data_IF_749622083266
#
_entry.id   IF_749622083266
#
_cell.length_a   1.000
_cell.length_b   1.000
_cell.length_c   1.000
_cell.angle_alpha   90.00
_cell.angle_beta   90.00
_cell.angle_gamma   90.00
#
_symmetry.space_group_name_H-M   'P 1'
#
loop_
_entity.id
_entity.type
_entity.pdbx_description
1 polymer ?
#
# COMPACT_ATOMS: atom_id res chain seq x y z
N UNK A 1 -1.29 -23.01 8.85
CA UNK A 1 -1.00 -22.86 7.33
C UNK A 1 -1.21 -24.68 7.34
N UNK A 2 -1.64 -25.44 5.97
CA UNK A 2 -1.52 -26.67 5.36
C UNK A 2 -0.18 -26.87 5.06
N UNK A 3 0.62 -26.33 4.57
CA UNK A 3 2.20 -26.53 4.08
C UNK A 3 2.92 -25.45 4.92
N UNK A 4 3.55 -25.70 6.24
CA UNK A 4 4.14 -25.23 6.91
C UNK A 4 5.55 -24.76 6.90
N UNK A 5 5.92 -25.67 5.74
CA UNK A 5 7.46 -25.15 5.55
C UNK A 5 7.40 -24.94 3.52
N UNK A 6 6.20 -24.25 3.34
CA UNK A 6 6.11 -23.72 1.81
C UNK A 6 6.30 -22.63 2.28
N UNK A 7 7.62 -21.44 1.48
CA UNK A 7 7.65 -20.49 1.68
C UNK A 7 6.68 -19.61 0.23
N UNK A 8 5.71 -18.43 1.36
CA UNK A 8 4.96 -17.76 0.48
C UNK A 8 4.79 -16.35 0.33
N UNK A 9 5.12 -16.29 -1.00
CA UNK A 9 5.02 -14.66 -1.36
C UNK A 9 4.16 -14.30 -1.94
N UNK A 10 3.32 -12.87 -1.67
CA UNK A 10 2.11 -12.19 -1.67
C UNK A 10 2.27 -10.84 -2.45
N UNK A 11 1.64 -11.11 -3.48
CA UNK A 11 1.61 -9.36 -4.35
C UNK A 11 0.16 -9.38 -4.25
N UNK A 12 -0.16 -7.85 -3.20
CA UNK A 12 -1.58 -7.34 -3.19
C UNK A 12 -1.54 -6.32 -3.96
N UNK A 13 -3.20 -5.55 -4.36
CA UNK A 13 -3.58 -4.96 -4.51
C UNK A 13 -3.41 -3.42 -3.55
N UNK A 14 -3.23 -2.17 -3.80
CA UNK A 14 -2.70 -1.53 -2.72
C UNK A 14 -4.23 -0.81 -1.85
N UNK A 15 -4.84 -1.25 -2.26
CA UNK A 15 -6.33 -1.65 -1.36
C UNK A 15 -6.71 -2.24 -0.42
N UNK A 16 -5.43 -3.68 -0.66
CA UNK A 16 -5.92 -4.42 0.31
C UNK A 16 -6.16 -3.99 1.62
N UNK A 17 -6.91 -4.89 2.38
CA UNK A 17 -7.13 -4.76 4.00
C UNK A 17 -6.22 -5.67 4.71
N UNK A 18 -5.05 -5.38 4.90
CA UNK A 18 -4.31 -6.42 5.18
C UNK A 18 -4.28 -6.57 7.02
N UNK A 19 -4.32 -7.39 7.37
CA UNK A 19 -4.38 -7.95 8.97
C UNK A 19 -3.61 -9.31 9.51
N UNK A 20 -3.48 -9.61 10.88
CA UNK A 20 -2.57 -10.47 11.35
C UNK A 20 -2.45 -11.61 10.18
N UNK A 21 -3.44 -12.14 10.05
CA UNK A 21 -3.59 -13.63 9.70
C UNK A 21 -2.91 -13.90 7.95
N UNK A 22 -2.72 -12.56 7.35
CA UNK A 22 -2.20 -12.41 6.02
C UNK A 22 -0.72 -12.00 6.45
N UNK A 23 -0.37 -11.67 7.29
CA UNK A 23 1.20 -11.36 8.02
C UNK A 23 1.47 -12.47 8.49
N UNK A 24 1.12 -13.49 9.25
CA UNK A 24 1.66 -14.29 9.93
C UNK A 24 1.32 -15.88 9.35
N UNK A 25 1.10 -15.53 7.83
CA UNK A 25 1.21 -16.75 6.98
C UNK A 25 1.73 -16.47 5.72
N UNK A 26 2.65 -15.14 5.76
CA UNK A 26 3.53 -14.88 4.25
C UNK A 26 4.66 -14.95 4.55
N UNK A 27 5.82 -15.05 3.87
CA UNK A 27 7.01 -14.68 3.99
C UNK A 27 7.87 -13.59 3.78
N UNK A 28 6.71 -13.35 2.52
CA UNK A 28 6.82 -11.66 1.59
C UNK A 28 5.59 -11.06 1.67
N UNK A 29 5.36 -9.81 1.63
CA UNK A 29 4.47 -9.40 1.08
C UNK A 29 5.31 -8.11 0.54
N UNK A 30 4.39 -8.11 -0.88
CA UNK A 30 4.67 -6.45 -1.54
C UNK A 30 3.41 -6.25 -1.97
N UNK A 31 2.82 -4.86 -2.26
CA UNK A 31 2.12 -4.40 -2.56
C UNK A 31 2.04 -3.15 -3.65
N UNK A 32 0.95 -2.66 -4.16
CA UNK A 32 0.89 -1.79 -5.58
C UNK A 32 1.75 -0.36 -5.19
N UNK A 33 2.44 0.21 -5.68
CA UNK A 33 2.74 1.47 -5.39
C UNK A 33 2.32 3.02 -6.22
N UNK A 34 1.11 2.08 -7.37
CA UNK A 34 0.49 3.05 -8.09
C UNK A 34 -0.78 2.68 -7.93
N UNK A 35 -1.82 4.07 -8.19
CA UNK A 35 -3.52 4.22 -8.40
C UNK A 35 -3.42 5.46 -9.48
N UNK A 36 -3.88 5.06 -10.46
CA UNK A 36 -3.96 3.74 -11.38
C UNK A 36 -2.99 2.80 -11.37
N UNK A 37 -2.99 1.62 -11.11
CA UNK A 37 -2.90 0.27 -11.06
C UNK A 37 -1.79 0.26 -12.47
N UNK A 38 -0.62 0.99 -12.69
CA UNK A 38 0.44 0.51 -13.72
C UNK A 38 1.90 -0.41 -13.14
N UNK A 39 1.59 -0.93 -12.04
CA UNK A 39 2.76 -1.40 -11.64
C UNK A 39 2.70 -2.39 -11.08
N UNK A 40 1.11 -3.62 -11.71
CA UNK A 40 1.28 -5.05 -11.27
C UNK A 40 1.86 -6.00 -12.04
N UNK A 41 2.39 -5.48 -12.37
CA UNK A 41 3.95 -6.67 -13.21
C UNK A 41 5.11 -6.32 -12.45
N UNK A 42 5.46 -5.42 -12.12
CA UNK A 42 6.57 -4.98 -11.29
C UNK A 42 6.30 -5.52 -9.94
N UNK A 43 4.69 -5.13 -8.93
CA UNK A 43 4.51 -5.66 -7.97
C UNK A 43 4.84 -7.33 -7.58
N UNK A 44 4.31 -7.92 -9.00
CA UNK A 44 4.55 -9.48 -8.56
C UNK A 44 5.72 -9.87 -8.80
N UNK A 45 6.85 -9.00 -9.55
CA UNK A 45 8.25 -9.43 -9.81
C UNK A 45 9.48 -8.92 -8.90
N UNK A 46 8.71 -7.52 -7.40
CA UNK A 46 9.16 -7.34 -6.16
C UNK A 46 9.01 -8.60 -5.33
N UNK A 47 7.78 -9.16 -5.43
CA UNK A 47 7.29 -10.46 -4.18
C UNK A 47 8.64 -11.33 -4.56
N UNK A 48 8.19 -11.68 -6.01
CA UNK A 48 9.02 -12.81 -6.60
C UNK A 48 10.31 -12.81 -5.95
N UNK A 49 11.12 -11.56 -6.40
CA UNK A 49 12.85 -11.61 -6.31
C UNK A 49 13.13 -11.61 -5.04
N UNK A 50 12.29 -11.15 -3.89
CA UNK A 50 12.36 -10.72 -2.83
C UNK A 50 12.32 -12.89 -2.25
N UNK A 51 11.45 -13.51 -2.40
CA UNK A 51 10.93 -15.01 -2.44
C UNK A 51 12.00 -15.84 -3.07
N UNK A 52 12.46 -15.50 -4.19
CA UNK A 52 13.86 -16.64 -4.59
C UNK A 52 15.01 -15.98 -3.87
N UNK A 53 15.37 -15.28 -3.68
CA UNK A 53 16.25 -14.35 -2.94
C UNK A 53 16.35 -15.41 -1.47
N UNK A 54 15.16 -15.24 -0.93
CA UNK A 54 15.32 -16.12 0.36
C UNK A 54 15.75 -17.93 -0.02
N UNK A 55 15.03 -18.23 -0.76
CA UNK A 55 14.83 -19.87 -1.18
C UNK A 55 16.45 -20.01 -2.20
N UNK A 56 17.25 -19.16 -2.24
CA UNK A 56 18.51 -18.98 -2.34
C UNK A 56 19.07 -18.91 -1.73
N UNK A 57 19.10 -18.35 0.19
CA UNK A 57 19.85 -18.23 0.81
C UNK A 57 20.60 -17.39 0.80
N UNK A 58 19.94 -16.43 -0.38
CA UNK A 58 20.80 -14.84 -0.23
C UNK A 58 19.79 -13.84 0.43
N UNK A 59 18.69 -14.23 1.13
CA UNK A 59 18.58 -13.37 1.70
C UNK A 59 17.21 -14.00 3.18
N UNK A 60 17.05 -13.23 4.47
CA UNK A 60 16.08 -13.74 5.37
C UNK A 60 15.47 -12.49 5.54
N UNK A 61 13.88 -12.86 5.02
CA UNK A 61 12.95 -11.60 5.23
C UNK A 61 12.54 -11.48 6.88
N UNK A 62 12.75 -10.51 6.74
CA UNK A 62 11.98 -9.76 8.95
C UNK A 62 10.80 -9.39 7.92
N UNK A 63 9.60 -8.98 8.30
CA UNK A 63 8.54 -8.43 8.16
C UNK A 63 8.10 -7.57 9.23
N UNK A 64 7.64 -6.26 9.19
CA UNK A 64 6.79 -5.42 10.09
C UNK A 64 5.68 -4.95 9.44
N UNK A 65 4.16 -5.28 10.01
CA UNK A 65 2.87 -4.77 9.56
C UNK A 65 2.51 -3.88 10.96
N UNK A 66 2.01 -3.02 10.48
CA UNK A 66 1.25 -2.10 11.47
C UNK A 66 -0.14 -1.37 10.56
N UNK A 67 -0.93 -1.31 11.36
CA UNK A 67 -2.35 -0.12 10.87
C UNK A 67 -2.82 1.15 11.69
N UNK A 68 -3.25 2.00 11.36
CA UNK A 68 -3.95 3.76 11.89
C UNK A 68 -4.95 3.32 11.79
N UNK A 69 -5.94 4.05 12.61
CA UNK A 69 -7.22 4.05 12.73
C UNK A 69 -7.73 5.21 11.46
N UNK A 70 -7.62 4.50 10.57
CA UNK A 70 -7.89 5.77 9.09
C UNK A 70 -8.72 4.64 8.07
N UNK A 71 -9.53 5.25 7.44
CA UNK A 71 -10.48 4.93 6.08
C UNK A 71 -10.40 5.55 5.17
N UNK A 72 -9.22 5.71 4.35
CA UNK A 72 -8.77 6.89 3.25
C UNK A 72 -9.79 6.62 2.39
N UNK A 73 -10.95 7.83 1.86
CA UNK A 73 -11.69 7.70 1.17
C UNK A 73 -11.38 7.47 -0.52
N UNK A 74 -12.11 6.53 -1.01
CA UNK A 74 -11.53 5.95 -2.32
C UNK A 74 -11.01 7.43 -3.22
N UNK A 75 -11.81 8.57 -3.14
CA UNK A 75 -11.59 9.40 -4.23
C UNK A 75 -10.19 9.98 -3.56
N UNK A 76 -9.63 9.99 -2.85
CA UNK A 76 -8.23 10.77 -2.25
C UNK A 76 -6.99 9.19 -1.97
N UNK A 77 -7.16 8.51 -2.95
CA UNK A 77 -5.98 7.23 -2.62
C UNK A 77 -5.36 7.13 -3.69
N UNK A 78 -5.59 7.89 -5.16
CA UNK A 78 -4.88 8.21 -5.84
C UNK A 78 -3.06 8.44 -5.75
N UNK A 79 -2.22 8.02 -6.01
CA UNK A 79 -0.49 7.94 -5.90
C UNK A 79 -0.16 9.01 -6.86
N UNK A 80 -0.92 9.71 -7.73
CA UNK A 80 -0.58 10.71 -8.81
C UNK A 80 -0.72 12.37 -7.08
N UNK A 81 -1.80 11.99 -6.55
CA UNK A 81 -2.50 13.21 -5.19
C UNK A 81 -1.39 12.71 -4.02
N UNK A 82 -1.30 14.50 -3.91
CA UNK A 82 -0.78 14.36 -2.26
C UNK A 82 -2.24 13.96 -1.20
N UNK A 83 -2.26 13.14 -0.24
CA UNK A 83 -0.77 12.28 0.39
C UNK A 83 -0.40 11.17 -0.13
N UNK A 84 -1.19 10.75 -0.71
CA UNK A 84 -0.20 9.66 -1.06
C UNK A 84 1.00 9.25 -1.54
N UNK A 85 0.43 10.05 -2.60
CA UNK A 85 1.82 10.14 -3.67
C UNK A 85 3.15 10.02 -2.73
N UNK A 86 3.40 11.01 -2.26
CA UNK A 86 4.58 10.89 -1.21
C UNK A 86 5.20 9.90 -0.50
N UNK A 87 3.86 8.85 -0.12
CA UNK A 87 4.37 8.10 1.20
C UNK A 87 4.44 6.97 -0.06
N UNK A 88 4.22 6.31 -1.33
CA UNK A 88 4.51 5.74 -2.01
C UNK A 88 6.07 6.09 -2.96
N UNK A 89 6.14 7.26 -2.59
CA UNK A 89 7.51 7.63 -3.11
C UNK A 89 8.44 7.17 -2.14
N UNK A 90 8.23 7.92 -1.09
CA UNK A 90 9.13 7.20 0.15
C UNK A 90 9.35 5.42 0.34
N UNK A 91 8.16 4.79 0.04
CA UNK A 91 8.15 3.25 -0.04
C UNK A 91 8.93 3.10 -0.92
N UNK A 92 9.12 3.58 -2.32
CA UNK A 92 9.97 3.47 -3.00
C UNK A 92 11.44 3.60 -3.62
N UNK A 93 11.81 4.62 -2.21
CA UNK A 93 12.85 5.75 -2.08
C UNK A 93 13.55 4.11 -0.61
N UNK A 94 12.82 3.52 0.28
CA UNK A 94 13.41 2.46 0.78
C UNK A 94 13.23 1.24 0.78
N UNK A 95 12.94 0.87 -0.54
CA UNK A 95 13.63 -0.23 -1.59
C UNK A 95 14.80 0.07 -1.96
N UNK A 96 15.23 1.41 -2.55
CA UNK A 96 16.64 1.52 -3.02
C UNK A 96 17.65 1.65 -1.65
N UNK A 97 17.33 1.74 -0.54
CA UNK A 97 17.99 1.80 0.72
C UNK A 97 18.20 0.21 1.10
N UNK A 98 17.64 -0.36 0.33
CA UNK A 98 17.92 -1.56 0.71
C UNK A 98 16.57 -2.89 1.69
N UNK A 99 15.28 -2.13 1.50
CA UNK A 99 13.97 -3.11 1.77
C UNK A 99 13.79 -3.73 0.33
N UNK A 100 13.85 -5.18 1.23
CA UNK A 100 13.08 -6.21 -0.18
C UNK A 100 11.85 -5.70 -0.54
N UNK A 101 10.95 -4.85 0.08
CA UNK A 101 9.61 -4.45 -0.10
C UNK A 101 9.30 -3.79 0.67
N UNK A 102 8.38 -2.43 0.62
CA UNK A 102 7.87 -1.64 1.21
C UNK A 102 6.81 -1.39 0.49
N UNK A 103 6.07 -1.27 1.62
CA UNK A 103 4.00 -0.71 1.34
C UNK A 103 3.25 -0.13 1.95
N UNK A 104 2.73 0.68 1.32
CA UNK A 104 1.64 1.50 2.14
C UNK A 104 -0.01 0.83 1.15
N UNK A 105 -0.60 -0.02 2.07
CA UNK A 105 -1.82 -0.41 1.82
C UNK A 105 -3.17 0.78 1.76
N UNK A 106 -3.77 1.26 1.18
CA UNK A 106 -4.36 2.49 1.52
C UNK A 106 -6.01 1.87 2.27
N UNK A 107 -6.61 0.66 1.79
CA UNK A 107 -7.28 -0.41 2.34
C UNK A 107 -8.37 0.19 0.97
N UNK A 108 -9.59 -0.87 1.70
CA UNK A 108 -10.72 -0.63 0.92
C UNK A 108 -11.56 -0.03 1.72
N UNK A 109 -12.70 0.72 2.12
CA UNK A 109 -13.20 1.46 3.29
C UNK A 109 -15.44 1.03 2.76
N UNK A 110 -14.90 0.12 1.46
CA UNK A 110 -16.72 -0.33 1.11
C UNK A 110 -16.54 -1.67 1.42
N UNK A 111 -15.84 -2.56 1.99
CA UNK A 111 -15.61 -3.83 2.96
C UNK A 111 -15.74 -3.58 3.92
N UNK A 112 -17.07 -4.00 4.18
CA UNK A 112 -17.98 -4.07 5.54
C UNK A 112 -17.14 -5.54 6.91
N UNK A 113 -15.96 -5.48 6.90
CA UNK A 113 -15.00 -5.95 7.65
C UNK A 113 -14.44 -5.33 8.71
N UNK A 114 -13.94 -6.14 9.82
CA UNK A 114 -13.63 -5.34 10.77
C UNK A 114 -12.60 -5.19 10.99
N UNK A 115 -11.21 -5.43 10.26
CA UNK A 115 -9.86 -5.25 9.78
C UNK A 115 -9.47 -4.40 8.57
N UNK A 116 -10.45 -3.80 8.02
CA UNK A 116 -10.98 -2.48 7.08
C UNK A 116 -9.94 -1.26 7.70
N UNK A 117 -9.05 -0.72 6.44
CA UNK A 117 -8.43 0.14 6.47
C UNK A 117 -6.68 0.52 6.09
N UNK A 118 -5.96 1.55 6.53
CA UNK A 118 -5.17 1.97 6.01
C UNK A 118 -3.89 0.62 6.98
N UNK A 119 -2.95 0.79 6.26
CA UNK A 119 -1.72 -0.24 6.89
C UNK A 119 -0.42 -0.15 5.92
N UNK A 120 0.40 -0.82 6.24
CA UNK A 120 1.86 -0.67 6.06
C UNK A 120 2.62 -2.33 6.27
N UNK A 121 3.31 -2.91 5.32
CA UNK A 121 4.28 -3.33 5.90
C UNK A 121 5.74 -2.94 4.89
N UNK A 122 6.51 -3.67 5.73
CA UNK A 122 8.24 -3.33 5.25
C UNK A 122 8.67 -4.68 5.51
N UNK A 123 9.22 -4.89 4.48
CA UNK A 123 10.60 -6.50 4.50
C UNK A 123 11.47 -6.19 4.16
N UNK A 124 12.18 -6.23 5.30
CA UNK A 124 13.74 -6.41 5.37
C UNK A 124 14.63 -7.18 5.20
N UNK A 125 15.82 -7.73 4.60
CA UNK A 125 16.99 -8.16 5.10
C UNK A 125 17.19 -8.44 6.49
N UNK A 126 17.03 -9.26 6.91
CA UNK A 126 18.11 -10.05 8.61
C UNK A 126 17.73 -8.68 9.25
N UNK A 127 16.99 -7.57 9.41
CA UNK A 127 16.67 -6.22 10.37
C UNK A 127 15.03 -5.64 10.83
N UNK A 128 14.69 -6.81 11.21
CA UNK A 128 13.10 -6.56 12.20
C UNK A 128 13.08 -4.91 12.43
N UNK A 129 14.42 -4.28 12.95
CA UNK A 129 13.97 -3.26 14.01
C UNK A 129 14.17 -2.13 12.63
N UNK A 130 14.57 -1.98 11.84
CA UNK A 130 14.88 -1.65 10.31
C UNK A 130 13.17 -1.82 9.92
N UNK A 131 12.96 -2.89 9.72
CA UNK A 131 11.15 -2.68 8.96
C UNK A 131 10.06 -2.36 9.80
N UNK A 132 10.41 -2.46 11.04
CA UNK A 132 9.90 -1.90 12.14
C UNK A 132 9.66 -0.12 12.26
N UNK A 133 11.03 0.09 12.09
CA UNK A 133 10.93 1.69 11.99
C UNK A 133 10.28 2.46 11.14
N UNK A 134 10.95 1.71 9.64
CA UNK A 134 10.32 2.09 8.14
C UNK A 134 8.57 2.17 8.04
N UNK A 135 8.16 0.96 8.88
CA UNK A 135 6.41 0.34 8.69
C UNK A 135 5.97 1.71 9.50
N UNK A 136 6.29 2.02 10.45
CA UNK A 136 6.24 2.93 11.18
C UNK A 136 6.10 4.42 10.58
N UNK A 137 7.53 4.59 9.88
CA UNK A 137 7.48 5.69 9.30
C UNK A 137 6.69 6.24 8.40
N UNK A 138 5.48 4.86 7.49
CA UNK A 138 5.00 5.09 6.18
C UNK A 138 3.47 5.22 7.28
N UNK A 139 3.27 4.79 8.45
CA UNK A 139 2.14 4.96 8.81
C UNK A 139 1.90 5.81 9.31
N UNK A 140 3.36 6.85 9.90
CA UNK A 140 3.00 8.20 10.66
C UNK A 140 2.98 9.19 9.82
N UNK A 141 3.98 9.22 8.46
CA UNK A 141 3.04 9.94 7.36
C UNK A 141 1.90 10.10 6.98
N UNK A 142 0.97 8.97 6.65
CA UNK A 142 -0.31 9.23 6.27
C UNK A 142 -1.09 9.43 8.05
N UNK A 143 -0.65 9.39 9.20
CA UNK A 143 -1.69 9.84 10.01
C UNK A 143 -1.72 10.91 10.47
N UNK A 144 -0.11 11.55 9.89
CA UNK A 144 0.25 13.07 10.17
C UNK A 144 -0.65 14.02 9.55
N UNK A 145 -0.82 13.21 8.10
CA UNK A 145 -2.10 13.98 7.20
C UNK A 145 -3.62 13.27 7.11
N UNK A 146 -3.50 12.81 7.87
CA UNK A 146 -5.06 11.71 7.79
C UNK A 146 -6.15 12.58 7.57
N UNK A 147 -6.50 14.21 7.57
CA UNK A 147 -7.48 15.13 7.15
C UNK A 147 -7.56 15.54 5.82
N UNK A 148 -6.17 15.29 5.24
CA UNK A 148 -6.33 15.33 3.24
C UNK A 148 -6.83 13.47 2.67
N UNK A 149 -7.24 12.37 3.59
CA UNK A 149 -7.56 12.08 3.22
C UNK A 149 -9.35 11.49 3.07
N UNK A 150 -9.62 12.80 3.66
CA UNK A 150 -11.08 12.89 3.83
C UNK A 150 -11.10 13.69 2.27
N UNK A 151 -12.65 12.59 1.46
CA UNK A 151 -12.76 13.57 0.55
C UNK A 151 -14.61 14.72 0.62
N UNK A 152 -14.16 15.60 0.24
CA UNK A 152 -15.66 16.42 0.58
C UNK A 152 -16.56 16.11 -0.82
N UNK A 153 -17.63 16.08 -0.32
CA UNK A 153 -18.90 15.64 -1.62
C UNK A 153 -19.39 17.36 -2.08
N UNK A 154 -19.24 17.39 -3.32
CA UNK A 154 -19.30 18.12 -3.89
C UNK A 154 -21.36 18.48 -3.73
N UNK A 155 -22.16 19.47 -3.63
CA UNK A 155 -23.68 19.55 -3.56
C UNK A 155 -23.67 18.95 -5.32
N UNK A 156 -24.77 18.22 -5.53
CA UNK A 156 -24.89 17.62 -6.82
C UNK A 156 -25.64 18.69 -7.99
N UNK A 157 -26.28 20.06 -7.70
CA UNK A 157 -26.34 21.30 -8.20
C UNK A 157 -25.25 21.48 -9.23
N UNK A 158 -24.40 22.03 -8.07
CA UNK A 158 -22.50 22.76 -8.27
C UNK A 158 -22.15 21.60 -9.28
N UNK A 159 -22.09 20.18 -9.60
CA UNK A 159 -21.10 19.48 -9.93
C UNK A 159 -22.02 19.34 -11.18
N UNK A 160 -24.08 19.24 -11.26
CA UNK A 160 -24.32 19.31 -12.57
C UNK A 160 -24.24 20.38 -13.49
N UNK A 161 -24.09 22.16 -12.80
CA UNK A 161 -23.51 22.95 -13.46
C UNK A 161 -22.32 23.13 -14.36
N UNK A 162 -21.42 22.48 -13.07
CA UNK A 162 -20.11 22.56 -13.89
C UNK A 162 -19.84 21.40 -15.35
N UNK A 163 -20.50 20.05 -15.20
CA UNK A 163 -20.63 19.18 -16.18
C UNK A 163 -21.44 19.31 -16.99
N UNK A 164 -22.07 20.43 -16.88
CA UNK A 164 -23.24 21.32 -18.44
C UNK A 164 -22.00 22.28 -19.31
N UNK A 165 -21.10 22.91 -18.32
CA UNK A 165 -20.50 24.10 -18.71
C UNK A 165 -19.13 23.90 -19.57
N UNK A 166 -18.98 21.96 -19.15
CA UNK A 166 -18.02 21.62 -20.11
C UNK A 166 -17.85 21.49 -21.52
N UNK A 167 -17.43 22.23 -22.62
CA UNK A 167 -17.48 22.18 -23.89
C UNK A 167 -16.71 20.68 -24.41
N UNK A 168 -17.54 19.84 -25.02
CA UNK A 168 -17.47 18.52 -25.41
C UNK A 168 -16.37 18.52 -26.06
N UNK A 169 -15.73 19.35 -27.37
CA UNK A 169 -15.10 19.93 -28.18
C UNK A 169 -13.46 20.06 -27.35
N UNK A 170 -13.23 20.32 -25.93
CA UNK A 170 -12.34 20.75 -25.17
C UNK A 170 -12.00 19.57 -23.50
N UNK A 171 -12.97 18.75 -23.83
CA UNK A 171 -13.01 17.67 -23.20
C UNK A 171 -11.68 16.33 -23.43
N UNK A 172 -10.78 15.53 -22.62
CA UNK A 172 -9.64 14.85 -23.32
C UNK A 172 -10.02 13.53 -23.20
#
# INVERSE_FOLDING_TARGET
RIAPHTPIGVALDMHANVYPAIVDNADVIAGYQTYPHVDVYETGRRAGAALFSMLAGKASPSMAWGQRPMLPHVMRQSSLDSPNREIQERAAEMEKQGALCASLFVGFPHADIVNAGLSAVVVTDNDPALAKRWCNELLDMAWKDRAKWVYQVEPLEKSLARARAIDPKTSP
#
